data_IF_906253470642
#
_entry.id   IF_906253470642
#
_cell.length_a   1.000
_cell.length_b   1.000
_cell.length_c   1.000
_cell.angle_alpha   90.00
_cell.angle_beta   90.00
_cell.angle_gamma   90.00
#
_symmetry.space_group_name_H-M   'P 1'
#
loop_
_entity.id
_entity.type
_entity.pdbx_description
1 polymer ?
#
# COMPACT_ATOMS: atom_id res chain seq x y z
N UNK A 1 5.81 19.92 -16.56
CA UNK A 1 4.76 20.50 -17.58
C UNK A 1 3.40 20.90 -16.78
N UNK A 2 3.13 21.75 -17.27
CA UNK A 2 2.12 22.30 -16.70
C UNK A 2 0.76 21.94 -16.97
N UNK A 3 -0.08 21.82 -16.15
CA UNK A 3 -1.65 20.90 -16.37
C UNK A 3 -2.74 21.17 -18.08
N UNK A 4 -2.48 22.46 -18.23
CA UNK A 4 -3.11 22.94 -19.08
C UNK A 4 -2.26 22.49 -20.72
N UNK A 5 -1.00 21.40 -20.81
CA UNK A 5 -0.58 21.15 -21.89
C UNK A 5 -0.64 19.65 -22.65
N UNK A 6 -1.18 19.14 -21.86
CA UNK A 6 -1.56 17.62 -22.06
C UNK A 6 -3.10 17.57 -22.78
N UNK A 7 -2.52 17.01 -23.71
CA UNK A 7 -3.96 16.33 -24.64
C UNK A 7 -5.08 15.55 -23.87
N UNK A 8 -6.12 15.79 -24.17
CA UNK A 8 -7.49 15.57 -23.33
C UNK A 8 -7.49 13.90 -22.89
N UNK A 9 -6.72 13.31 -23.90
CA UNK A 9 -6.34 11.57 -23.62
C UNK A 9 -5.74 11.36 -22.81
N UNK A 10 -4.45 11.85 -22.43
CA UNK A 10 -3.41 11.89 -21.73
C UNK A 10 -3.41 12.58 -20.56
N UNK A 11 -4.50 13.81 -20.02
CA UNK A 11 -5.06 14.04 -18.64
C UNK A 11 -5.95 13.15 -17.99
N UNK A 12 -7.31 12.45 -19.25
CA UNK A 12 -7.98 11.59 -18.87
C UNK A 12 -6.81 10.18 -17.79
N UNK A 13 -5.92 10.03 -18.75
CA UNK A 13 -5.03 8.71 -18.05
C UNK A 13 -4.44 9.17 -16.53
N UNK A 14 -4.01 10.39 -17.13
CA UNK A 14 -3.24 10.68 -15.56
C UNK A 14 -4.32 10.60 -14.29
N UNK A 15 -5.59 10.64 -14.27
CA UNK A 15 -6.41 11.44 -13.65
C UNK A 15 -6.86 10.06 -12.84
N UNK A 16 -6.86 9.00 -14.01
CA UNK A 16 -7.63 7.66 -13.38
C UNK A 16 -5.83 7.06 -12.72
N UNK A 17 -4.72 7.05 -13.00
CA UNK A 17 -3.36 6.63 -12.10
C UNK A 17 -3.81 7.31 -11.12
N UNK A 18 -4.10 8.47 -11.07
CA UNK A 18 -4.46 9.60 -9.49
C UNK A 18 -5.25 9.27 -8.83
N UNK A 19 -6.70 8.85 -8.99
CA UNK A 19 -7.85 8.22 -8.11
C UNK A 19 -7.38 6.49 -8.17
N UNK A 20 -6.55 5.95 -8.65
CA UNK A 20 -6.41 4.54 -8.12
C UNK A 20 -5.25 4.39 -7.34
N UNK A 21 -4.64 5.68 -7.04
CA UNK A 21 -3.35 5.42 -6.14
C UNK A 21 -4.32 5.90 -5.06
N UNK A 22 -4.78 7.31 -5.22
CA UNK A 22 -5.45 7.80 -4.11
C UNK A 22 -6.06 6.49 -3.40
N UNK A 23 -7.39 5.83 -4.05
CA UNK A 23 -8.04 5.13 -3.55
C UNK A 23 -7.32 3.53 -2.74
N UNK A 24 -5.77 2.96 -3.61
CA UNK A 24 -5.04 2.03 -3.00
C UNK A 24 -4.55 3.02 -1.47
N UNK A 25 -3.71 4.16 -1.50
CA UNK A 25 -3.42 4.32 -0.09
C UNK A 25 -4.75 4.44 0.86
N UNK A 26 -5.64 4.61 0.37
CA UNK A 26 -7.06 4.48 1.62
C UNK A 26 -6.79 3.64 2.11
N UNK A 27 -7.21 2.84 1.31
CA UNK A 27 -7.46 1.38 1.91
C UNK A 27 -6.11 0.62 2.75
N UNK A 28 -5.11 0.97 2.06
CA UNK A 28 -3.52 0.66 3.22
C UNK A 28 -3.80 1.59 4.49
N UNK A 29 -4.32 2.85 4.54
CA UNK A 29 -4.97 3.98 6.04
C UNK A 29 -5.36 3.25 6.50
N UNK A 30 -6.44 2.77 6.00
CA UNK A 30 -7.55 1.93 6.98
C UNK A 30 -7.27 0.69 7.85
N UNK A 31 -6.22 -0.03 7.37
CA UNK A 31 -5.49 -1.14 7.30
C UNK A 31 -4.37 -1.08 8.35
N UNK A 32 -3.34 -0.83 7.65
CA UNK A 32 -1.76 -0.51 8.22
C UNK A 32 -1.58 0.13 9.82
N UNK A 33 -2.19 1.10 10.25
CA UNK A 33 -2.28 1.76 11.52
C UNK A 33 -3.25 1.21 12.49
N UNK A 34 -4.52 0.36 11.75
CA UNK A 34 -5.36 0.70 13.06
C UNK A 34 -5.23 -0.86 13.03
N UNK A 35 -4.70 -2.18 12.51
CA UNK A 35 -4.48 -3.51 12.46
C UNK A 35 -4.47 -4.15 13.33
N UNK A 36 -2.96 -3.47 14.52
CA UNK A 36 -3.07 -4.12 15.90
C UNK A 36 -4.29 -3.52 16.61
N UNK A 37 -4.49 -2.49 16.67
CA UNK A 37 -6.39 -1.85 17.60
C UNK A 37 -7.20 -2.89 17.24
N UNK A 38 -7.72 -3.33 15.36
CA UNK A 38 -8.23 -4.43 15.04
C UNK A 38 -8.09 -6.02 15.99
N UNK A 39 -6.95 -5.84 16.06
CA UNK A 39 -6.93 -7.51 16.65
C UNK A 39 -7.09 -7.44 17.93
N UNK A 40 -6.60 -6.41 18.72
CA UNK A 40 -6.63 -6.36 20.38
C UNK A 40 -8.06 -6.07 20.69
N UNK A 41 -8.58 -5.15 19.58
CA UNK A 41 -10.25 -4.87 20.47
C UNK A 41 -11.50 -5.82 19.89
N UNK A 42 -10.97 -6.23 18.89
CA UNK A 42 -12.34 -6.70 17.96
C UNK A 42 -12.14 -8.39 18.22
N UNK A 43 -10.91 -8.69 18.48
CA UNK A 43 -10.37 -10.61 18.24
C UNK A 43 -10.17 -10.89 19.54
N UNK A 44 -9.72 -9.70 20.73
CA UNK A 44 -9.27 -10.27 22.45
C UNK A 44 -8.26 -10.74 22.36
N UNK A 45 -7.21 -10.49 21.07
CA UNK A 45 -6.34 -11.22 21.18
C UNK A 45 -5.15 -10.53 22.38
N UNK A 46 -4.26 -11.37 22.88
CA UNK A 46 -2.92 -11.10 23.52
C UNK A 46 -2.02 -10.75 22.41
N UNK A 47 -1.29 -9.53 23.19
CA UNK A 47 0.33 -8.90 22.82
C UNK A 47 0.73 -10.32 21.96
N UNK A 48 1.16 -11.44 22.81
CA UNK A 48 1.89 -12.51 21.97
C UNK A 48 1.41 -13.02 20.62
N UNK A 49 0.06 -13.01 20.75
CA UNK A 49 -0.95 -13.64 19.53
C UNK A 49 -0.48 -12.65 18.59
N UNK A 50 -1.02 -11.41 18.70
CA UNK A 50 -0.87 -10.16 17.88
C UNK A 50 0.66 -10.29 17.14
N UNK A 51 2.43 -10.48 18.22
CA UNK A 51 3.29 -10.58 17.50
C UNK A 51 3.23 -11.87 16.44
N UNK A 52 2.74 -12.83 16.97
CA UNK A 52 3.00 -13.95 15.78
C UNK A 52 2.23 -14.00 14.52
N UNK A 53 1.13 -13.03 14.55
CA UNK A 53 0.13 -12.63 13.30
C UNK A 53 1.36 -11.62 11.91
N UNK A 54 2.28 -10.37 12.99
CA UNK A 54 2.60 -9.54 12.21
C UNK A 54 4.27 -10.43 11.59
N UNK A 55 4.70 -11.47 12.25
CA UNK A 55 5.77 -12.37 12.10
C UNK A 55 5.30 -12.66 10.91
N UNK A 56 4.37 -13.82 10.98
CA UNK A 56 3.94 -14.08 9.96
C UNK A 56 3.45 -13.41 8.87
N UNK A 57 2.69 -12.50 8.63
CA UNK A 57 3.05 -11.18 7.65
C UNK A 57 3.99 -10.98 7.18
N UNK A 58 5.23 -10.81 7.97
CA UNK A 58 6.62 -10.19 7.65
C UNK A 58 7.05 -11.59 6.77
N UNK A 59 7.17 -12.70 7.57
CA UNK A 59 8.03 -13.74 6.62
C UNK A 59 7.01 -13.87 5.37
N UNK A 60 6.11 -13.60 4.93
CA UNK A 60 5.02 -13.94 3.63
C UNK A 60 5.82 -12.66 2.96
N UNK A 61 6.05 -11.55 3.61
CA UNK A 61 6.12 -10.47 2.90
C UNK A 61 7.81 -10.70 2.28
N UNK A 62 8.54 -10.93 3.06
CA UNK A 62 9.58 -11.29 2.58
C UNK A 62 9.64 -12.52 1.68
N UNK A 63 9.23 -13.05 1.32
CA UNK A 63 9.36 -14.25 0.42
C UNK A 63 8.19 -13.51 -0.86
N UNK A 64 7.27 -12.88 -0.88
CA UNK A 64 6.30 -12.81 -1.72
C UNK A 64 7.26 -11.09 -2.64
N UNK A 65 7.81 -10.58 -1.71
CA UNK A 65 8.96 -9.12 -2.40
C UNK A 65 9.36 -9.24 -3.32
N UNK A 66 10.44 -10.84 -3.69
CA UNK A 66 11.79 -11.12 -4.69
C UNK A 66 10.56 -11.44 -5.91
N UNK A 67 9.55 -12.32 -5.00
CA UNK A 67 8.44 -12.94 -6.32
C UNK A 67 7.55 -11.76 -7.13
N UNK A 68 6.88 -10.90 -6.17
CA UNK A 68 6.13 -9.60 -7.27
C UNK A 68 7.25 -8.75 -7.70
N UNK A 69 8.56 -8.61 -7.58
CA UNK A 69 10.00 -7.94 -7.75
C UNK A 69 10.23 -8.83 -9.16
N UNK A 70 10.37 -9.72 -9.00
CA UNK A 70 10.73 -10.30 -10.39
C UNK A 70 10.16 -10.37 -11.42
N UNK A 71 8.10 -11.11 -11.03
CA UNK A 71 7.29 -10.67 -11.29
C UNK A 71 6.49 -9.33 -12.02
N UNK A 72 6.77 -8.12 -11.60
CA UNK A 72 6.60 -7.07 -12.04
C UNK A 72 8.04 -6.50 -13.22
N UNK A 73 8.90 -7.18 -13.01
CA UNK A 73 9.95 -6.86 -14.17
C UNK A 73 9.24 -7.86 -15.43
N UNK A 74 9.63 -9.05 -15.29
CA UNK A 74 8.83 -10.03 -16.25
C UNK A 74 7.76 -9.84 -16.99
N UNK A 75 6.46 -9.41 -16.05
CA UNK A 75 5.39 -8.79 -17.00
C UNK A 75 5.36 -7.74 -17.61
N UNK A 76 6.12 -6.58 -17.44
CA UNK A 76 6.43 -5.67 -17.77
C UNK A 76 5.20 -4.36 -17.39
N UNK A 77 4.57 -3.93 -18.07
CA UNK A 77 3.64 -2.72 -18.19
C UNK A 77 1.89 -4.06 -18.22
N UNK A 78 1.90 -5.16 -18.00
CA UNK A 78 0.71 -5.86 -18.26
C UNK A 78 -0.21 -5.67 -17.25
N UNK A 79 -1.44 -5.69 -17.66
CA UNK A 79 -2.67 -4.78 -17.15
C UNK A 79 -3.22 -6.60 -15.78
N UNK A 80 -2.19 -7.47 -16.10
CA UNK A 80 -3.08 -8.78 -15.07
C UNK A 80 -2.83 -8.44 -13.76
N UNK A 81 -1.07 -8.26 -13.50
CA UNK A 81 -0.77 -7.81 -12.40
C UNK A 81 -1.58 -6.69 -11.25
N UNK A 82 -1.84 -5.26 -11.73
CA UNK A 82 -2.84 -4.69 -11.30
C UNK A 82 -3.86 -5.09 -11.56
N UNK A 83 -4.85 -6.08 -12.09
CA UNK A 83 -6.08 -6.47 -12.13
C UNK A 83 -6.20 -7.33 -10.49
N UNK A 84 -5.25 -8.64 -10.69
CA UNK A 84 -4.94 -9.09 -9.69
C UNK A 84 -5.14 -8.51 -8.32
N UNK A 85 -4.23 -7.57 -7.64
CA UNK A 85 -3.97 -6.76 -6.78
C UNK A 85 -5.44 -6.05 -6.62
N UNK A 86 -6.31 -5.68 -7.46
CA UNK A 86 -7.40 -4.91 -7.57
C UNK A 86 -8.36 -5.16 -6.80
N UNK A 87 -8.54 -6.79 -7.70
CA UNK A 87 -9.69 -7.66 -7.13
C UNK A 87 -9.46 -8.00 -5.57
N UNK A 88 -8.51 -8.50 -5.29
CA UNK A 88 -8.06 -8.63 -4.01
C UNK A 88 -8.15 -7.47 -3.35
N UNK A 89 -7.99 -6.58 -3.30
CA UNK A 89 -8.64 -5.22 -2.50
C UNK A 89 -10.06 -5.07 -2.38
N UNK A 90 -11.03 -5.54 -3.52
CA UNK A 90 -11.97 -5.41 -3.41
C UNK A 90 -12.76 -6.28 -2.72
N UNK A 91 -11.93 -7.28 -2.35
CA UNK A 91 -12.38 -8.69 -1.27
C UNK A 91 -11.99 -8.26 0.04
N UNK A 92 -11.16 -7.10 -0.12
CA UNK A 92 -10.95 -7.15 1.50
C UNK A 92 -11.41 -6.61 2.52
N UNK A 93 -13.49 -6.26 2.83
CA UNK A 93 -14.21 -6.29 3.54
C UNK A 93 -14.51 -7.85 3.73
N UNK A 94 -14.63 -8.53 2.82
CA UNK A 94 -14.99 -10.05 3.11
C UNK A 94 -14.11 -10.89 3.50
N UNK A 95 -12.91 -11.07 2.96
CA UNK A 95 -11.91 -11.60 4.02
C UNK A 95 -11.67 -10.92 5.34
N UNK A 96 -11.29 -9.94 5.49
CA UNK A 96 -11.48 -9.18 6.99
C UNK A 96 -12.52 -10.14 8.06
N UNK A 97 -13.56 -10.21 7.41
CA UNK A 97 -14.63 -9.98 8.09
C UNK A 97 -15.10 -12.01 8.26
N UNK A 98 -15.20 -12.75 7.41
CA UNK A 98 -15.70 -13.86 7.37
C UNK A 98 -14.25 -14.66 7.12
N UNK A 99 -13.08 -14.59 6.78
CA UNK A 99 -12.34 -15.45 6.70
C UNK A 99 -11.47 -15.20 8.22
N UNK A 100 -10.73 -13.85 8.11
CA UNK A 100 -9.60 -13.48 9.01
C UNK A 100 -9.89 -13.97 10.73
N UNK A 101 -11.40 -12.93 10.84
CA UNK A 101 -11.69 -12.89 12.26
C UNK A 101 -12.08 -14.26 12.68
N UNK A 102 -13.18 -15.50 12.06
CA UNK A 102 -13.27 -16.41 12.57
C UNK A 102 -11.83 -17.41 13.02
N UNK A 103 -11.00 -17.52 11.69
CA UNK A 103 -10.23 -18.36 12.08
C UNK A 103 -9.13 -17.88 12.91
N UNK A 104 -8.87 -16.35 13.09
CA UNK A 104 -8.46 -16.08 14.32
C UNK A 104 -8.89 -16.83 16.04
N UNK A 105 -9.69 -16.80 15.90
CA UNK A 105 -10.89 -17.38 16.93
C UNK A 105 -10.42 -18.98 17.05
N UNK A 106 -10.43 -19.53 16.26
CA UNK A 106 -10.66 -20.94 15.92
C UNK A 106 -8.92 -21.42 16.45
N UNK A 107 -7.89 -20.77 15.45
CA UNK A 107 -7.00 -21.02 15.41
C UNK A 107 -5.84 -20.24 15.37
N UNK A 108 -4.94 -19.48 15.72
CA UNK A 108 -4.46 -18.50 15.67
C UNK A 108 -2.96 -18.50 14.73
N UNK A 109 -2.40 -19.82 14.95
CA UNK A 109 -1.58 -20.25 13.91
C UNK A 109 -2.08 -19.92 12.61
N UNK A 110 -3.24 -21.04 12.43
CA UNK A 110 -4.07 -20.98 10.89
C UNK A 110 -4.54 -19.77 10.00
N UNK A 111 -4.94 -19.00 11.42
CA UNK A 111 -5.20 -17.23 10.84
C UNK A 111 -4.22 -16.83 10.57
N UNK A 112 -3.02 -16.40 11.31
CA UNK A 112 -1.26 -16.16 10.90
C UNK A 112 -1.02 -16.47 9.81
N UNK A 113 -1.35 -17.44 9.43
CA UNK A 113 -1.02 -18.10 8.25
C UNK A 113 -1.74 -18.09 6.84
N UNK A 114 -3.11 -17.63 7.05
CA UNK A 114 -3.89 -17.03 5.76
C UNK A 114 -3.65 -15.74 5.54
N UNK A 115 -3.89 -14.98 7.14
CA UNK A 115 -3.57 -13.66 6.68
C UNK A 115 -2.47 -13.23 6.27
N UNK A 116 -1.46 -13.87 6.90
CA UNK A 116 -0.05 -13.55 6.37
C UNK A 116 0.66 -13.88 5.00
N UNK A 117 -0.23 -14.87 4.09
CA UNK A 117 -0.55 -15.00 2.72
C UNK A 117 -0.92 -13.95 2.33
N UNK A 118 -2.44 -13.44 2.62
CA UNK A 118 -2.94 -12.25 1.94
C UNK A 118 -2.38 -11.08 1.93
N UNK A 119 -2.45 -10.53 3.41
CA UNK A 119 -1.49 -9.19 3.60
C UNK A 119 0.00 -9.20 3.03
N UNK A 120 0.53 -10.00 3.20
CA UNK A 120 1.73 -10.27 2.03
C UNK A 120 2.10 -10.00 0.51
N UNK A 121 1.43 -10.44 0.30
CA UNK A 121 0.50 -10.37 -1.13
C UNK A 121 0.23 -8.83 -1.55
N UNK A 122 -1.09 -7.97 -0.89
CA UNK A 122 -1.63 -7.13 -1.30
C UNK A 122 -0.67 -5.97 -0.57
N UNK A 123 -0.21 -5.98 0.31
CA UNK A 123 -0.03 -4.78 1.05
C UNK A 123 1.51 -4.26 0.74
N UNK A 124 2.18 -5.10 1.85
CA UNK A 124 3.36 -5.57 1.41
C UNK A 124 4.28 -5.58 0.08
N UNK A 125 3.88 -6.71 -0.79
CA UNK A 125 4.13 -6.75 -1.88
C UNK A 125 3.86 -6.13 -2.66
N UNK A 126 2.67 -5.86 -2.98
CA UNK A 126 1.07 -5.15 -3.56
C UNK A 126 1.75 -3.68 -3.63
N UNK A 127 2.37 -2.74 -2.66
CA UNK A 127 3.06 -1.80 -2.95
C UNK A 127 4.35 -1.53 -3.47
N UNK A 128 4.66 -2.23 -3.47
CA UNK A 128 5.91 -1.80 -4.22
C UNK A 128 5.63 -1.83 -5.78
N UNK A 129 5.14 -3.58 -5.92
CA UNK A 129 4.78 -3.46 -7.25
C UNK A 129 3.51 -2.26 -7.76
N UNK A 130 2.89 -1.60 -7.26
CA UNK A 130 1.96 -0.56 -7.87
C UNK A 130 3.06 0.75 -8.00
N UNK A 131 3.98 0.84 -7.06
CA UNK A 131 4.97 1.73 -7.12
C UNK A 131 5.14 1.71 -8.39
N UNK A 132 6.62 0.78 -8.52
CA UNK A 132 7.26 0.30 -9.52
C UNK A 132 6.57 0.51 -10.94
N UNK A 133 5.06 0.05 -10.78
CA UNK A 133 4.78 -0.03 -11.90
C UNK A 133 4.02 1.76 -12.40
N UNK A 134 3.64 2.57 -11.55
CA UNK A 134 3.41 4.16 -11.51
C UNK A 134 4.66 4.71 -12.19
N UNK A 135 5.91 4.75 -11.39
CA UNK A 135 7.20 5.02 -11.60
C UNK A 135 7.42 5.18 -13.14
N UNK A 136 7.17 3.93 -14.01
CA UNK A 136 7.35 3.40 -15.27
C UNK A 136 6.39 4.14 -15.99
N UNK A 137 5.12 4.13 -15.78
CA UNK A 137 4.18 4.71 -16.30
C UNK A 137 4.43 6.41 -16.54
N UNK A 138 4.78 7.03 -15.62
CA UNK A 138 5.39 8.02 -14.89
C UNK A 138 6.85 8.59 -15.75
N UNK A 139 7.51 7.54 -15.84
CA UNK A 139 8.57 7.84 -16.82
C UNK A 139 8.03 8.07 -18.64
N UNK A 140 7.35 7.06 -18.57
CA UNK A 140 6.69 6.83 -19.95
C UNK A 140 5.80 8.59 -20.83
N UNK A 141 5.19 8.79 -20.10
CA UNK A 141 4.20 9.62 -19.78
C UNK A 141 4.88 11.39 -19.52
N UNK A 142 6.10 11.15 -18.99
CA UNK A 142 6.67 12.61 -18.89
C UNK A 142 6.18 13.19 -17.69
N UNK A 143 4.65 12.50 -16.60
CA UNK A 143 4.65 13.49 -15.57
C UNK A 143 5.39 13.21 -14.64
N UNK A 144 5.47 13.95 -13.72
CA UNK A 144 6.64 13.91 -12.42
C UNK A 144 6.01 12.79 -11.43
N UNK A 145 5.77 12.28 -11.12
CA UNK A 145 5.67 10.86 -10.09
C UNK A 145 5.70 11.39 -8.30
N UNK A 146 6.14 12.73 -8.33
CA UNK A 146 5.75 13.22 -6.81
C UNK A 146 4.50 13.41 -6.89
N UNK A 147 3.59 14.09 -7.89
CA UNK A 147 2.30 14.40 -7.89
C UNK A 147 1.31 13.50 -7.65
N UNK A 148 1.61 11.91 -8.54
CA UNK A 148 0.77 11.08 -7.96
C UNK A 148 0.65 10.85 -6.06
N UNK A 149 2.10 10.67 -5.93
CA UNK A 149 2.34 10.15 -4.49
C UNK A 149 1.90 11.20 -3.50
N UNK A 150 1.94 12.94 -3.80
CA UNK A 150 0.77 13.59 -2.95
C UNK A 150 -0.51 13.41 -2.92
N UNK A 151 -0.48 12.77 -4.09
CA UNK A 151 -2.62 12.25 -3.93
C UNK A 151 -2.59 11.21 -3.18
N UNK A 152 -1.51 10.21 -3.23
CA UNK A 152 -1.56 9.00 -2.31
C UNK A 152 -1.82 9.40 -0.75
N UNK A 153 -1.04 10.20 -0.28
CA UNK A 153 -0.61 11.09 0.80
C UNK A 153 -2.26 11.22 1.56
N UNK A 154 -2.20 12.03 0.45
CA UNK A 154 -3.70 12.57 0.69
C UNK A 154 -5.05 11.86 1.04
N UNK A 155 -4.66 10.73 -0.01
CA UNK A 155 -6.06 9.64 0.54
C UNK A 155 -6.16 8.74 1.70
N UNK A 156 -4.02 8.69 2.16
CA UNK A 156 -3.98 8.10 3.33
C UNK A 156 -4.44 9.03 4.42
N UNK A 157 -4.34 10.06 4.44
CA UNK A 157 -4.55 11.19 5.31
C UNK A 157 -6.22 11.31 5.37
N UNK A 158 -6.61 11.12 4.53
CA UNK A 158 -8.78 11.10 4.81
C UNK A 158 -9.14 9.92 5.07
N UNK A 159 -8.59 8.71 4.73
CA UNK A 159 -8.99 7.62 5.28
C UNK A 159 -8.54 7.85 7.01
N UNK A 160 -7.53 7.88 7.15
CA UNK A 160 -7.10 8.10 8.83
C UNK A 160 -7.93 8.41 9.58
N UNK A 161 -8.32 9.58 9.32
CA UNK A 161 -9.10 10.47 10.08
C UNK A 161 -10.75 9.59 10.11
N UNK A 162 -10.89 9.17 8.82
CA UNK A 162 -12.57 8.16 8.86
C UNK A 162 -12.23 7.65 9.98
N UNK A 163 -11.17 6.55 9.65
CA UNK A 163 -11.33 5.25 10.49
C UNK A 163 -11.13 5.54 11.44
N UNK A 164 -10.58 6.43 12.35
CA UNK A 164 -10.25 7.15 13.56
C UNK A 164 -11.19 7.55 14.74
N UNK A 165 -12.68 7.64 13.66
CA UNK A 165 -13.30 8.34 14.54
C UNK A 165 -14.66 6.95 14.14
N UNK A 166 -14.38 6.25 12.91
CA UNK A 166 -15.53 4.81 13.04
C UNK A 166 -15.06 3.99 13.55
N UNK A 167 -13.63 3.90 13.96
CA UNK A 167 -12.98 2.43 15.22
C UNK A 167 -13.91 2.66 16.41
N UNK A 168 -13.98 3.91 16.54
CA UNK A 168 -14.51 3.94 18.39
C UNK A 168 -16.12 3.55 18.24
N UNK A 169 -16.89 3.48 16.74
CA UNK A 169 -18.55 3.09 16.87
C UNK A 169 -18.68 1.43 16.27
N UNK A 170 -17.92 1.57 15.02
CA UNK A 170 -17.54 -0.26 14.69
C UNK A 170 -16.68 0.09 13.60
N UNK A 171 -16.06 -1.43 13.22
CA UNK A 171 -14.50 -1.39 12.67
C UNK A 171 -15.18 -1.69 11.42
N UNK A 172 -15.79 -2.72 11.53
CA UNK A 172 -16.26 -3.15 10.80
C UNK A 172 -17.11 -2.47 9.29
N UNK A 173 -17.26 -1.20 9.44
CA UNK A 173 -17.90 -0.08 8.86
C UNK A 173 -16.70 0.19 7.65
N UNK A 174 -15.38 0.46 8.54
CA UNK A 174 -13.96 0.82 7.69
C UNK A 174 -14.02 -0.05 6.73
N UNK A 175 -13.90 -1.55 6.73
CA UNK A 175 -13.98 -2.30 6.26
C UNK A 175 -14.55 -2.40 4.65
N UNK A 176 -15.96 -2.32 5.33
CA UNK A 176 -16.89 -2.37 4.42
C UNK A 176 -17.12 -0.27 3.37
N UNK A 177 -16.72 -0.03 3.92
CA UNK A 177 -16.11 1.65 2.70
C UNK A 177 -14.99 1.49 1.91
N UNK A 178 -13.96 0.96 2.79
CA UNK A 178 -12.98 0.34 1.88
C UNK A 178 -12.99 -0.14 0.57
N UNK A 179 -14.02 -1.64 0.86
CA UNK A 179 -13.82 -2.49 -0.24
C UNK A 179 -15.26 -1.50 -0.70
N UNK A 180 -15.88 -0.81 -0.71
CA UNK A 180 -16.86 -0.10 -1.46
C UNK A 180 -16.55 0.83 -2.70
N UNK A 181 -15.59 1.78 -2.05
CA UNK A 181 -14.84 3.00 -2.63
C UNK A 181 -13.95 2.55 -3.51
N UNK A 182 -13.33 0.93 -3.48
CA UNK A 182 -12.35 0.39 -4.51
C UNK A 182 -13.10 -0.19 -5.75
N UNK A 183 -14.59 -0.61 -5.42
CA UNK A 183 -15.52 -1.51 -6.15
C UNK A 183 -16.16 0.02 -7.16
N UNK A 184 -16.02 0.88 -6.33
CA UNK A 184 -16.62 2.04 -7.21
C UNK A 184 -15.71 3.18 -8.01
N UNK A 185 -14.33 2.67 -7.96
CA UNK A 185 -13.25 3.55 -8.22
C UNK A 185 -12.97 2.39 -9.44
N UNK A 186 -13.32 0.72 -9.28
CA UNK A 186 -13.12 -0.18 -10.47
C UNK A 186 -14.51 -0.48 -11.37
N UNK A 187 -15.69 0.02 -10.98
CA UNK A 187 -16.56 0.83 -11.79
C UNK A 187 -17.14 1.84 -12.64
N UNK A 188 -16.23 3.07 -12.01
CA UNK A 188 -15.58 4.10 -12.88
C UNK A 188 -15.15 4.29 -14.06
N UNK A 189 -14.01 3.23 -13.69
CA UNK A 189 -12.85 3.00 -14.82
C UNK A 189 -13.58 2.10 -15.72
N UNK A 190 -14.24 0.73 -15.54
CA UNK A 190 -14.49 0.24 -16.36
C UNK A 190 -16.13 0.66 -17.33
N UNK A 191 -17.02 1.70 -16.80
CA UNK A 191 -18.12 1.61 -17.33
C UNK A 191 -17.52 3.25 -17.99
N UNK A 192 -16.19 3.48 -17.90
CA UNK A 192 -15.59 4.80 -19.51
C UNK A 192 -14.63 3.92 -19.74
N UNK A 193 -14.62 3.09 -19.57
CA UNK A 193 -13.13 2.31 -20.38
C UNK A 193 -13.41 0.93 -21.55
N UNK A 194 -14.34 1.55 -22.61
CA UNK A 194 -14.05 0.52 -23.86
C UNK A 194 -12.48 1.41 -24.79
N UNK A 195 -12.67 2.46 -24.48
CA UNK A 195 -11.46 3.85 -24.79
C UNK A 195 -10.12 3.78 -24.20
N UNK A 196 -9.65 3.12 -23.74
CA UNK A 196 -8.13 3.24 -22.90
C UNK A 196 -7.29 1.99 -23.43
N UNK A 197 -7.33 1.05 -24.49
CA UNK A 197 -6.63 0.25 -25.37
C UNK A 197 -5.56 0.80 -26.33
N UNK A 198 -5.08 2.78 -25.94
CA UNK A 198 -4.16 3.30 -26.95
C UNK A 198 -3.20 4.02 -25.95
N UNK A 199 -2.75 3.86 -24.51
CA UNK A 199 -1.86 4.12 -23.76
C UNK A 199 -0.79 2.97 -24.39
N UNK A 200 -1.40 1.84 -25.04
CA UNK A 200 -0.44 0.21 -25.25
C UNK A 200 0.40 0.88 -25.99
N UNK A 201 -0.43 2.22 -27.40
CA UNK A 201 1.03 1.55 -28.39
C UNK A 201 2.15 2.56 -28.54
N UNK A 202 1.96 3.34 -27.47
CA UNK A 202 3.56 3.84 -27.04
C UNK A 202 4.75 2.79 -26.02
N UNK A 203 3.91 2.21 -25.34
CA UNK A 203 4.77 1.15 -24.39
C UNK A 203 5.44 0.13 -25.41
N UNK A 204 4.45 -0.10 -26.84
CA UNK A 204 5.43 -1.32 -27.59
C UNK A 204 6.52 -0.87 -27.97
N UNK A 205 7.31 0.62 -28.28
CA UNK A 205 8.38 1.24 -28.59
C UNK A 205 9.52 1.16 -27.65
N UNK A 206 9.11 0.52 -26.08
CA UNK A 206 10.79 0.62 -25.29
C UNK A 206 10.12 -1.37 -24.83
N UNK A 207 11.13 -1.57 -25.45
CA UNK A 207 11.93 -2.57 -24.88
C UNK A 207 12.28 -2.82 -23.54
N UNK A 208 11.46 -4.09 -23.28
CA UNK A 208 12.44 -4.12 -21.43
C UNK A 208 13.68 -4.16 -21.44
N UNK A 209 14.31 -2.64 -21.21
CA UNK A 209 16.07 -3.39 -20.85
C UNK A 209 15.78 -4.02 -19.67
N UNK A 210 15.49 -5.56 -19.62
CA UNK A 210 15.50 -6.65 -18.61
C UNK A 210 17.01 -6.66 -18.85
N UNK A 211 17.91 -5.74 -17.73
CA UNK A 211 19.30 -6.30 -17.82
C UNK A 211 19.04 -7.76 -17.31
N UNK A 212 18.84 -8.68 -17.54
CA UNK A 212 18.62 -10.04 -17.02
C UNK A 212 19.77 -9.85 -15.82
N UNK A 213 18.81 -10.31 -14.50
CA UNK A 213 19.55 -10.66 -13.20
C UNK A 213 20.15 -11.89 -13.71
N UNK A 214 21.51 -11.77 -14.02
CA UNK A 214 22.51 -12.67 -14.20
C UNK A 214 22.97 -13.03 -12.97
N UNK A 215 23.28 -14.17 -11.99
CA UNK A 215 23.88 -14.43 -10.59
C UNK A 215 24.85 -14.83 -11.00
N UNK A 216 25.86 -13.62 -11.53
CA UNK A 216 27.06 -13.30 -11.36
C UNK A 216 28.05 -13.11 -10.09
N UNK A 217 28.04 -14.47 -9.22
CA UNK A 217 28.88 -14.40 -8.41
C UNK A 217 29.77 -13.61 -7.91
N UNK A 218 30.01 -12.20 -8.33
CA UNK A 218 30.80 -11.60 -8.33
C UNK A 218 31.26 -10.88 -6.85
N UNK A 219 31.79 -11.58 -5.54
CA UNK A 219 32.00 -11.27 -4.41
C UNK A 219 32.97 -9.69 -4.21
N UNK A 220 33.24 -9.26 -5.21
CA UNK A 220 34.79 -8.19 -5.08
C UNK A 220 34.69 -7.24 -5.64
N UNK A 221 33.15 -6.30 -5.86
CA UNK A 221 32.68 -4.79 -6.25
C UNK A 221 32.85 -4.32 -4.90
N UNK A 222 33.51 -3.15 -4.85
CA UNK A 222 33.07 -1.81 -3.88
C UNK A 222 31.87 -1.62 -3.64
N UNK A 223 30.91 -1.68 -5.00
CA UNK A 223 29.37 -1.53 -4.87
C UNK A 223 28.93 -2.59 -4.31
N UNK A 224 29.27 -4.02 -4.24
CA UNK A 224 28.53 -4.59 -3.09
C UNK A 224 28.68 -4.63 -1.70
N UNK A 225 30.23 -3.63 -1.36
CA UNK A 225 29.86 -3.29 0.06
C UNK A 225 29.36 -2.32 0.56
N UNK A 226 29.31 -1.12 -0.03
CA UNK A 226 28.30 -0.51 -0.08
C UNK A 226 27.02 -0.88 -0.43
N UNK A 227 26.72 -1.92 -1.10
CA UNK A 227 25.28 -2.19 -0.74
C UNK A 227 25.03 -2.91 0.07
N UNK A 228 26.22 -3.63 0.65
CA UNK A 228 25.73 -4.20 1.80
C UNK A 228 25.43 -3.48 3.46
N UNK A 229 25.86 -2.09 3.37
CA UNK A 229 25.64 -1.38 4.55
C UNK A 229 24.45 -0.71 3.64
N UNK A 230 23.99 -0.28 2.46
CA UNK A 230 23.07 0.28 2.54
C UNK A 230 21.69 -0.62 2.55
N UNK A 231 22.32 -1.81 1.72
CA UNK A 231 21.08 -3.40 2.41
C UNK A 231 20.79 -2.93 3.63
N UNK A 232 21.86 -3.30 5.02
CA UNK A 232 21.52 -3.58 6.11
C UNK A 232 21.01 -1.90 6.79
N UNK A 233 21.03 -0.63 6.02
CA UNK A 233 20.12 0.19 6.71
C UNK A 233 19.00 0.18 6.00
N UNK A 234 18.45 -0.08 4.51
CA UNK A 234 17.73 -0.70 4.17
C UNK A 234 16.32 -1.72 4.48
N UNK A 235 17.23 -2.80 5.66
CA UNK A 235 16.25 -3.16 5.86
C UNK A 235 16.13 -3.28 7.69
N UNK A 236 17.11 -2.55 8.13
CA UNK A 236 17.38 -2.26 9.45
C UNK A 236 16.36 -0.82 9.91
N UNK A 237 16.39 -0.14 8.45
CA UNK A 237 15.56 1.26 9.54
C UNK A 237 14.19 0.96 8.61
N UNK A 238 13.53 0.36 8.07
CA UNK A 238 12.18 -0.11 7.62
C UNK A 238 11.64 -1.21 8.91
N UNK A 239 12.28 -2.15 9.01
CA UNK A 239 12.25 -2.98 9.70
C UNK A 239 11.95 -2.71 10.78
N UNK A 240 12.66 -1.64 11.86
CA UNK A 240 12.76 -0.96 12.98
C UNK A 240 11.44 -0.39 12.97
N UNK A 241 11.46 0.53 11.94
CA UNK A 241 10.19 1.79 11.72
C UNK A 241 8.97 1.04 11.83
N UNK A 242 9.03 -0.32 10.94
CA UNK A 242 7.41 -0.77 10.94
C UNK A 242 7.52 -1.77 12.17
N UNK A 243 8.46 -1.98 13.05
CA UNK A 243 8.16 -2.52 14.05
C UNK A 243 7.45 -1.49 15.01
N UNK A 244 7.91 -0.14 15.37
CA UNK A 244 7.34 0.62 15.81
C UNK A 244 6.49 1.55 15.81
N UNK A 245 5.83 1.81 14.70
CA UNK A 245 4.67 1.87 13.93
C UNK A 245 3.46 0.74 14.92
N UNK A 246 3.98 -0.44 14.60
CA UNK A 246 3.21 -1.90 14.81
C UNK A 246 2.30 -1.49 16.15
N UNK A 247 3.26 -1.31 17.07
CA UNK A 247 3.22 -0.61 18.60
C UNK A 247 2.77 0.75 18.61
N UNK A 248 2.92 1.46 18.02
CA UNK A 248 2.47 2.84 18.23
C UNK A 248 1.09 3.14 18.46
N UNK A 249 -0.27 2.66 18.08
CA UNK A 249 -1.52 2.78 18.16
C UNK A 249 -1.74 2.47 19.68
N UNK A 250 -1.42 1.15 20.10
CA UNK A 250 -1.52 0.61 21.52
C UNK A 250 -0.58 1.58 22.42
N UNK A 251 0.18 2.25 22.29
CA UNK A 251 0.94 3.21 23.19
C UNK A 251 0.15 4.46 23.19
N UNK A 252 -0.30 4.63 21.98
CA UNK A 252 -1.31 6.38 21.79
C UNK A 252 -2.31 6.18 22.70
N UNK A 253 -3.30 4.76 22.80
CA UNK A 253 -4.50 4.38 23.45
C UNK A 253 -3.86 4.28 25.23
N UNK A 254 -2.39 4.48 25.67
CA UNK A 254 -2.66 4.28 26.81
C UNK A 254 -2.12 5.61 27.91
N UNK A 255 -2.16 7.24 26.52
CA UNK A 255 -2.09 8.42 27.27
C UNK A 255 -3.66 8.40 27.26
N UNK A 256 -4.78 8.25 27.00
CA UNK A 256 -5.76 8.55 26.69
C UNK A 256 -6.80 8.01 27.96
N UNK A 257 -7.65 9.10 28.48
CA UNK A 257 -8.51 8.17 29.59
C UNK A 257 -9.64 7.77 29.22
N UNK A 258 -9.95 7.81 27.92
CA UNK A 258 -11.11 7.17 27.20
C UNK A 258 -10.61 6.22 26.13
N UNK A 259 -10.51 4.88 25.97
CA UNK A 259 -10.39 3.84 24.64
C UNK A 259 -10.51 4.57 23.31
N UNK A 260 -11.63 5.03 22.95
CA UNK A 260 -12.24 5.51 21.75
C UNK A 260 -11.77 7.02 21.26
N UNK A 261 -11.44 7.75 22.26
CA UNK A 261 -10.84 8.80 22.19
C UNK A 261 -9.34 8.86 21.26
N UNK A 262 -8.45 8.11 22.35
CA UNK A 262 -6.91 7.09 22.20
C UNK A 262 -7.05 7.27 20.64
N UNK A 263 -8.19 6.53 19.76
CA UNK A 263 -8.14 5.52 18.24
C UNK A 263 -8.43 7.04 17.48
N UNK A 264 -9.27 7.64 18.14
CA UNK A 264 -9.49 9.18 17.07
C UNK A 264 -8.76 10.24 17.42
N UNK A 265 -7.57 10.64 18.06
CA UNK A 265 -6.70 11.29 18.18
C UNK A 265 -5.39 10.92 17.79
N UNK A 266 -4.77 9.39 17.74
CA UNK A 266 -4.14 8.48 16.65
C UNK A 266 -4.36 8.19 15.14
N UNK A 267 -5.80 8.71 14.67
CA UNK A 267 -6.33 8.95 13.50
C UNK A 267 -6.19 10.34 12.74
N UNK A 268 -6.18 11.38 13.95
CA UNK A 268 -6.01 12.84 13.67
C UNK A 268 -4.15 12.93 13.12
N UNK A 269 -3.23 12.48 14.32
CA UNK A 269 -1.87 12.50 14.42
C UNK A 269 -1.34 11.87 13.13
N UNK A 270 -1.66 10.88 12.47
CA UNK A 270 -1.73 10.02 11.12
C UNK A 270 -2.20 10.97 10.41
N UNK A 271 -3.02 11.91 10.13
CA UNK A 271 -3.24 12.48 8.82
C UNK A 271 -2.91 13.97 8.88
N UNK A 272 -2.28 14.24 9.88
CA UNK A 272 -1.68 15.66 10.59
C UNK A 272 -0.15 15.11 9.58
N UNK A 273 0.49 14.53 9.98
CA UNK A 273 1.69 13.45 9.75
C UNK A 273 1.86 13.29 8.03
N UNK A 274 0.70 12.40 7.31
CA UNK A 274 0.76 12.34 5.86
C UNK A 274 0.69 13.88 5.17
N UNK A 275 0.03 14.40 5.86
CA UNK A 275 -0.51 16.09 5.35
C UNK A 275 0.75 17.18 5.08
N UNK A 276 1.66 16.85 6.02
CA UNK A 276 3.30 17.56 6.02
C UNK A 276 3.73 16.74 4.97
N UNK A 277 3.83 14.99 4.95
CA UNK A 277 4.19 14.49 3.96
C UNK A 277 4.38 15.05 2.87
N UNK A 278 3.24 15.12 2.25
CA UNK A 278 2.17 15.77 1.24
C UNK A 278 2.90 16.76 0.49
N UNK A 279 2.87 17.83 1.99
CA UNK A 279 3.33 19.34 1.46
C UNK A 279 4.57 19.27 1.13
N UNK A 280 5.89 18.44 1.93
CA UNK A 280 6.82 18.44 1.89
C UNK A 280 7.79 17.87 0.19
N UNK A 281 6.75 16.90 -0.10
CA UNK A 281 6.91 16.53 -1.27
C UNK A 281 6.08 17.25 -2.49
N UNK A 282 5.48 18.11 -2.11
CA UNK A 282 5.09 19.45 -2.92
C UNK A 282 6.23 20.47 -2.93
N UNK A 283 6.57 20.93 -2.13
CA UNK A 283 7.16 21.50 -1.96
C UNK A 283 8.82 21.22 -2.80
N UNK A 284 9.34 20.31 -2.90
CA UNK A 284 10.55 19.54 -3.36
C UNK A 284 10.17 19.06 -4.69
N UNK A 285 8.83 19.20 -5.21
CA UNK A 285 8.34 18.82 -6.62
C UNK A 285 8.66 20.31 -7.69
N UNK A 286 8.25 21.60 -6.30
CA UNK A 286 8.20 22.96 -6.89
C UNK A 286 9.72 23.47 -8.13
N UNK A 287 10.85 22.83 -7.16
CA UNK A 287 12.27 23.05 -7.09
C UNK A 287 13.00 22.86 -8.49
N UNK A 288 12.39 22.22 -9.39
CA UNK A 288 13.02 21.19 -10.29
C UNK A 288 12.52 21.68 -11.93
#
# INVERSE_FOLDING_TARGET
MKFSELAPRERHNFVYFLLFFFFYYFIMSAYFPFFPVWLADVNHLTKTETGIVFSSISLFAIIFQPVFGLMSDKLGLRKHLLWTITVLLILFAPFFIFVFSPLLQMNIIAGSLVGGIYLGIVFSSGSGAVEAYIERVSRANRFEYGKVRVAGCVGWALCASITGVLFGIDPNITFWIASALRWCSVCCSGCRGRKAATALRLSRRWAPIARPFRCVRRQNCCVCRASGALSSMWWVSPASTTCLTSSSPTFSKAFSPVRSAGTEVFGFVTTGGELLNALIMFLRAGHR
#
